data_IF_750096975037
#
_entry.id   IF_750096975037
#
_cell.length_a   1.000
_cell.length_b   1.000
_cell.length_c   1.000
_cell.angle_alpha   90.00
_cell.angle_beta   90.00
_cell.angle_gamma   90.00
#
_symmetry.space_group_name_H-M   'P 1'
#
loop_
_entity.id
_entity.type
_entity.pdbx_description
1 polymer ?
#
# COMPACT_ATOMS: atom_id res chain seq x y z
N UNK A 1 19.02 11.68 12.40
CA UNK A 1 18.35 12.13 11.52
C UNK A 1 19.66 11.95 9.87
N UNK A 2 18.64 11.01 9.08
CA UNK A 2 19.97 9.98 8.38
C UNK A 2 19.40 11.12 6.55
N UNK A 3 19.84 12.25 6.90
CA UNK A 3 19.59 12.99 5.81
C UNK A 3 20.23 12.85 4.49
N UNK A 4 19.86 12.61 3.61
CA UNK A 4 20.54 12.64 2.12
C UNK A 4 21.77 12.72 1.73
N UNK A 5 21.56 14.32 1.91
CA UNK A 5 22.76 15.55 1.18
C UNK A 5 23.22 15.85 2.40
N UNK A 6 23.01 16.22 3.83
CA UNK A 6 23.83 16.29 4.96
C UNK A 6 23.73 16.23 6.00
N UNK A 7 23.78 14.87 6.38
CA UNK A 7 23.66 13.37 7.29
C UNK A 7 24.80 12.83 7.31
N UNK A 8 24.51 12.06 8.20
CA UNK A 8 25.34 10.84 8.51
C UNK A 8 26.05 10.11 7.30
N UNK A 9 24.59 9.84 6.57
CA UNK A 9 24.91 8.55 5.51
C UNK A 9 25.94 9.44 4.58
N UNK A 10 25.67 10.34 4.21
CA UNK A 10 26.17 11.44 3.07
C UNK A 10 27.92 11.57 3.48
N UNK A 11 28.64 11.59 4.75
CA UNK A 11 29.48 11.60 5.61
C UNK A 11 30.39 10.33 5.43
N UNK A 12 29.27 9.24 5.65
CA UNK A 12 29.82 7.61 5.41
C UNK A 12 30.12 7.20 4.43
N UNK A 13 29.68 8.05 3.40
CA UNK A 13 29.33 7.31 1.55
C UNK A 13 30.71 8.01 1.37
N UNK A 14 31.22 9.34 1.74
CA UNK A 14 32.74 9.89 1.45
C UNK A 14 33.84 9.16 1.85
N UNK A 15 33.88 8.29 2.88
CA UNK A 15 34.42 7.36 3.97
C UNK A 15 35.01 6.23 2.80
N UNK A 16 33.68 5.94 2.58
CA UNK A 16 33.86 4.26 1.85
C UNK A 16 32.22 4.58 0.38
N UNK A 17 33.45 4.48 -0.65
CA UNK A 17 32.54 5.21 -1.53
C UNK A 17 31.55 3.72 -2.29
N UNK A 18 31.50 2.60 -1.78
CA UNK A 18 31.12 1.50 -1.90
C UNK A 18 29.86 1.04 -0.98
N UNK A 19 29.66 2.07 0.26
CA UNK A 19 28.29 2.06 0.73
C UNK A 19 27.32 2.82 0.29
N UNK A 20 26.59 1.47 -0.04
CA UNK A 20 24.81 1.27 -0.48
C UNK A 20 24.15 1.37 1.22
N UNK A 21 23.66 2.61 1.21
CA UNK A 21 22.80 3.11 2.45
C UNK A 21 21.35 3.06 2.18
N UNK A 22 20.15 2.27 2.94
CA UNK A 22 18.69 1.80 1.96
C UNK A 22 18.06 2.21 3.19
N UNK A 23 17.03 3.15 3.02
CA UNK A 23 16.35 3.66 4.28
C UNK A 23 15.11 2.75 4.47
N UNK A 24 14.90 2.28 5.75
CA UNK A 24 13.52 1.35 6.18
C UNK A 24 12.29 1.51 5.47
N UNK A 25 12.18 0.47 4.78
CA UNK A 25 10.95 0.41 3.33
C UNK A 25 9.57 0.89 4.21
N UNK A 26 9.49 0.06 5.12
CA UNK A 26 8.10 0.18 5.89
C UNK A 26 7.96 1.74 5.80
N UNK A 27 8.89 2.48 6.30
CA UNK A 27 8.42 4.31 6.87
C UNK A 27 8.46 4.99 5.28
N UNK A 28 9.20 4.88 4.21
CA UNK A 28 9.39 5.03 2.88
C UNK A 28 7.42 4.16 2.42
N UNK A 29 7.45 3.36 2.38
CA UNK A 29 5.94 3.49 1.87
C UNK A 29 5.40 4.00 2.46
N UNK A 30 4.87 4.09 4.03
CA UNK A 30 3.72 4.81 4.64
C UNK A 30 3.58 6.34 4.44
N UNK A 31 5.14 7.12 3.87
CA UNK A 31 5.05 8.04 2.82
C UNK A 31 4.51 8.16 1.65
N UNK A 32 4.45 7.13 1.01
CA UNK A 32 3.73 7.52 -0.40
C UNK A 32 2.23 7.20 -0.58
N UNK A 33 1.96 6.46 0.55
CA UNK A 33 0.73 6.25 0.74
C UNK A 33 -0.12 7.37 1.07
N UNK A 34 0.28 8.70 1.70
CA UNK A 34 -0.28 9.84 2.02
C UNK A 34 -0.95 10.81 0.61
N UNK A 35 0.17 10.39 -0.20
CA UNK A 35 -0.49 11.62 -1.10
C UNK A 35 -1.44 11.18 -1.43
N UNK A 36 -2.74 11.72 -0.89
CA UNK A 36 -3.74 11.76 -2.24
C UNK A 36 -4.19 13.11 -2.66
N UNK A 37 -5.24 13.18 -4.17
CA UNK A 37 -5.80 14.35 -4.14
C UNK A 37 -6.29 15.11 -3.09
N UNK A 38 -6.92 16.38 -3.45
CA UNK A 38 -8.00 17.42 -2.64
C UNK A 38 -9.05 16.44 -2.57
N UNK A 39 -9.84 16.28 -3.80
CA UNK A 39 -11.01 15.67 -3.75
C UNK A 39 -11.02 13.92 -2.91
N UNK A 40 -9.68 13.09 -2.96
CA UNK A 40 -9.80 11.91 -2.18
C UNK A 40 -9.49 12.09 -1.11
N UNK A 41 -8.82 12.87 -0.80
CA UNK A 41 -8.89 13.48 0.77
C UNK A 41 -9.69 14.24 1.48
N UNK A 42 -10.67 14.80 0.97
CA UNK A 42 -12.07 15.44 1.23
C UNK A 42 -13.02 13.95 1.34
N UNK A 43 -12.52 13.11 0.42
CA UNK A 43 -13.56 11.90 0.44
C UNK A 43 -12.84 10.71 1.94
N UNK A 44 -12.17 10.44 2.19
CA UNK A 44 -11.46 10.44 3.36
C UNK A 44 -11.93 10.99 4.63
N UNK A 45 -11.67 12.25 4.69
CA UNK A 45 -12.11 13.15 5.60
C UNK A 45 -13.67 12.66 6.21
N UNK A 46 -14.65 12.82 5.26
CA UNK A 46 -15.89 12.08 5.26
C UNK A 46 -15.94 10.87 5.92
N UNK A 47 -15.56 10.00 5.40
CA UNK A 47 -15.24 8.59 6.11
C UNK A 47 -14.99 8.47 7.26
N UNK A 48 -14.04 9.26 7.77
CA UNK A 48 -13.43 9.21 9.06
C UNK A 48 -14.31 10.13 10.25
N UNK A 49 -15.06 10.66 9.52
CA UNK A 49 -15.92 11.74 10.57
C UNK A 49 -17.35 11.06 10.51
N UNK A 50 -17.64 10.52 9.52
CA UNK A 50 -18.49 9.06 10.11
C UNK A 50 -18.76 8.38 11.38
N UNK A 51 -17.64 7.87 10.44
CA UNK A 51 -16.89 6.61 11.90
C UNK A 51 -16.91 7.47 13.07
N UNK A 52 -16.04 8.47 13.03
CA UNK A 52 -16.00 9.05 14.62
C UNK A 52 -17.29 9.64 15.20
N UNK A 53 -18.27 9.94 14.12
CA UNK A 53 -20.47 10.20 15.06
C UNK A 53 -20.75 8.62 15.39
N UNK A 54 -20.39 8.01 14.92
CA UNK A 54 -21.05 6.57 14.94
C UNK A 54 -19.98 5.91 16.55
N UNK A 55 -18.55 6.02 16.14
CA UNK A 55 -17.86 5.89 17.80
C UNK A 55 -18.07 6.98 18.65
N UNK A 56 -18.45 7.88 18.64
CA UNK A 56 -18.17 9.18 19.61
C UNK A 56 -18.68 8.74 21.07
N UNK A 57 -19.55 7.92 21.31
CA UNK A 57 -19.89 7.67 22.21
C UNK A 57 -20.38 6.04 22.45
N UNK A 58 -20.90 5.48 24.01
CA UNK A 58 -20.80 4.29 23.73
C UNK A 58 -22.53 3.38 23.77
N UNK A 59 -23.51 4.79 23.38
CA UNK A 59 -24.47 4.45 23.07
C UNK A 59 -24.73 4.39 21.60
N UNK A 60 -24.17 5.60 21.08
CA UNK A 60 -24.05 5.36 19.59
C UNK A 60 -23.28 4.27 19.07
N UNK A 61 -22.26 3.75 19.64
CA UNK A 61 -21.65 2.28 19.22
C UNK A 61 -22.81 1.24 19.31
N UNK A 62 -23.33 1.15 20.48
CA UNK A 62 -24.39 0.14 20.85
C UNK A 62 -25.45 -0.30 19.63
N UNK A 63 -26.35 1.18 19.70
CA UNK A 63 -27.04 1.61 18.47
C UNK A 63 -26.60 1.17 17.22
N UNK A 64 -25.74 1.36 16.42
CA UNK A 64 -24.55 1.08 15.52
C UNK A 64 -24.73 -0.64 15.45
N UNK A 65 -24.26 -1.29 16.87
CA UNK A 65 -24.12 -2.52 16.79
C UNK A 65 -25.34 -3.32 16.12
N UNK A 66 -26.43 -2.97 17.12
CA UNK A 66 -27.55 -3.38 16.88
C UNK A 66 -28.42 -3.60 15.89
N UNK A 67 -27.82 -2.14 15.03
CA UNK A 67 -28.29 -1.79 13.11
C UNK A 67 -27.67 -3.30 12.52
N UNK A 68 -26.51 -3.19 12.51
CA UNK A 68 -25.65 -4.15 11.98
C UNK A 68 -26.03 -5.37 12.15
N UNK A 69 -26.62 -6.00 13.13
CA UNK A 69 -27.52 -7.48 14.07
C UNK A 69 -28.36 -7.55 13.25
N UNK A 70 -29.38 -6.24 12.95
CA UNK A 70 -30.71 -6.29 12.09
C UNK A 70 -30.68 -6.76 10.87
N UNK A 71 -29.55 -6.16 10.04
CA UNK A 71 -29.37 -5.94 8.66
C UNK A 71 -28.14 -7.00 8.36
N UNK A 72 -27.96 -8.16 9.25
CA UNK A 72 -27.08 -9.27 8.65
C UNK A 72 -25.51 -9.30 8.16
N UNK A 73 -24.97 -7.60 8.96
CA UNK A 73 -23.72 -7.38 8.49
C UNK A 73 -22.55 -8.06 9.26
N UNK A 74 -21.96 -8.71 8.26
CA UNK A 74 -20.66 -8.88 8.45
C UNK A 74 -19.86 -8.12 9.83
N UNK A 75 -19.71 -7.08 9.99
CA UNK A 75 -19.08 -6.59 11.20
C UNK A 75 -20.15 -5.74 12.04
N UNK A 76 -20.52 -5.75 13.23
CA UNK A 76 -21.13 -4.61 14.38
C UNK A 76 -20.05 -3.62 14.60
N UNK A 77 -19.05 -3.06 14.57
CA UNK A 77 -18.36 -2.67 15.18
C UNK A 77 -17.28 -1.90 13.96
N UNK A 78 -17.12 -0.36 13.55
CA UNK A 78 -16.28 0.38 12.84
C UNK A 78 -15.32 0.27 13.75
N UNK A 79 -13.93 0.73 12.95
CA UNK A 79 -12.70 0.84 12.72
C UNK A 79 -12.28 1.85 13.19
N UNK A 80 -11.92 2.56 14.07
CA UNK A 80 -11.21 4.59 14.36
C UNK A 80 -9.78 4.51 13.50
N UNK A 81 -9.66 5.30 12.70
CA UNK A 81 -8.44 5.69 11.84
C UNK A 81 -7.44 6.24 12.98
N UNK A 82 -6.41 5.88 12.48
CA UNK A 82 -4.99 6.30 13.64
C UNK A 82 -3.93 6.66 12.68
N UNK A 83 -3.66 8.25 12.74
CA UNK A 83 -2.84 8.64 11.79
C UNK A 83 -1.53 7.44 11.43
N UNK A 84 -1.21 7.24 12.95
CA UNK A 84 0.00 6.13 13.35
C UNK A 84 0.47 5.17 12.18
N UNK A 85 -0.53 4.34 12.24
CA UNK A 85 -0.69 2.92 11.64
C UNK A 85 -1.59 2.84 10.51
N UNK A 86 -0.74 3.21 9.04
CA UNK A 86 -1.50 3.17 8.10
C UNK A 86 -2.37 1.68 7.83
N UNK A 87 -2.03 0.65 8.44
CA UNK A 87 -3.07 -0.49 8.28
C UNK A 87 -4.07 -0.82 8.68
N UNK A 88 -4.27 0.41 10.18
CA UNK A 88 -5.81 1.16 10.14
C UNK A 88 -6.74 1.45 8.84
N UNK A 89 -6.01 2.61 8.12
CA UNK A 89 -6.91 3.45 7.28
C UNK A 89 -7.04 2.22 6.37
N UNK A 90 -6.82 1.19 5.97
CA UNK A 90 -7.29 0.00 5.08
C UNK A 90 -8.42 -0.67 5.40
N UNK A 91 -7.99 -1.43 6.97
CA UNK A 91 -9.05 -2.11 7.54
C UNK A 91 -10.59 -1.09 8.08
N UNK A 92 -10.08 0.30 8.22
CA UNK A 92 -11.05 0.92 8.50
C UNK A 92 -12.19 1.51 7.16
N UNK A 93 -11.28 1.83 6.09
CA UNK A 93 -12.38 1.62 4.67
C UNK A 93 -12.47 0.44 4.56
N UNK A 94 -12.45 -0.85 4.24
CA UNK A 94 -12.51 -2.40 3.95
C UNK A 94 -13.55 -2.49 4.72
N UNK A 95 -13.93 -2.18 6.24
CA UNK A 95 -14.82 -2.75 7.54
C UNK A 95 -15.86 -1.20 7.17
N UNK A 96 -15.57 0.01 7.17
CA UNK A 96 -16.77 0.98 6.57
C UNK A 96 -17.90 1.23 5.33
N UNK A 97 -17.00 0.77 4.09
CA UNK A 97 -17.44 0.21 2.92
C UNK A 97 -18.44 -1.21 3.09
N UNK A 98 -18.06 -1.89 4.18
CA UNK A 98 -18.70 -3.50 3.83
C UNK A 98 -20.30 -3.37 4.18
N UNK A 99 -19.79 -2.14 5.27
CA UNK A 99 -21.60 -1.74 6.27
C UNK A 99 -22.01 -0.31 5.81
N UNK A 100 -21.51 -0.22 4.25
CA UNK A 100 -21.78 1.29 3.91
C UNK A 100 -23.18 1.51 3.67
N UNK A 101 -23.97 0.55 3.47
CA UNK A 101 -25.68 1.08 3.55
C UNK A 101 -26.38 1.23 5.11
N UNK A 102 -25.46 0.12 5.55
CA UNK A 102 -26.26 0.16 7.25
C UNK A 102 -25.47 2.07 7.88
N UNK A 103 -24.61 2.05 7.75
CA UNK A 103 -23.52 3.77 7.72
C UNK A 103 -25.13 4.45 7.13
N UNK A 104 -25.49 4.51 5.80
CA UNK A 104 -26.09 5.83 5.52
C UNK A 104 -27.52 5.70 6.30
N UNK A 105 -28.23 4.16 6.84
CA UNK A 105 -29.04 4.14 7.75
C UNK A 105 -29.21 4.89 8.73
N UNK A 106 -28.06 4.64 9.37
CA UNK A 106 -27.71 5.09 10.75
C UNK A 106 -27.54 6.69 10.98
N UNK A 107 -26.95 7.41 9.80
CA UNK A 107 -26.85 8.77 9.70
C UNK A 107 -28.15 8.76 9.27
N UNK A 108 -29.29 8.66 8.44
CA UNK A 108 -30.49 9.12 8.01
C UNK A 108 -31.09 10.21 9.35
N UNK A 109 -31.34 10.00 10.27
CA UNK A 109 -32.54 10.79 11.40
C UNK A 109 -31.33 11.99 12.33
N UNK A 110 -30.04 11.37 11.99
CA UNK A 110 -29.12 11.83 13.33
C UNK A 110 -27.75 13.04 12.24
N UNK A 111 -27.45 13.13 11.25
CA UNK A 111 -26.41 13.67 9.93
C UNK A 111 -27.06 13.85 8.96
N UNK A 112 -28.18 14.05 8.10
CA UNK A 112 -28.75 14.25 7.17
C UNK A 112 -27.48 14.36 5.72
N UNK A 113 -26.83 15.95 6.19
CA UNK A 113 -25.86 16.18 5.35
C UNK A 113 -24.44 15.42 5.21
N UNK A 114 -24.33 14.59 6.61
CA UNK A 114 -23.11 13.12 5.82
C UNK A 114 -23.35 12.47 5.49
N UNK A 115 -24.96 12.10 6.00
CA UNK A 115 -25.17 11.09 4.51
C UNK A 115 -25.34 11.21 3.14
N UNK A 116 -25.96 12.51 2.74
CA UNK A 116 -25.91 13.20 1.03
C UNK A 116 -24.19 13.30 0.57
N UNK A 117 -23.25 13.46 1.42
CA UNK A 117 -22.00 13.92 0.88
C UNK A 117 -21.48 12.29 1.09
N UNK A 118 -21.48 10.89 1.57
CA UNK A 118 -21.33 10.04 1.76
C UNK A 118 -22.02 9.36 0.03
N UNK A 119 -23.05 9.52 0.03
CA UNK A 119 -23.84 8.79 -0.96
C UNK A 119 -22.84 8.91 -2.16
N UNK A 120 -23.14 10.79 -2.08
CA UNK A 120 -22.10 11.99 -3.68
C UNK A 120 -20.83 11.06 -3.67
N UNK A 121 -19.93 10.84 -2.45
CA UNK A 121 -18.83 10.18 -2.71
C UNK A 121 -18.42 8.73 -3.14
N UNK A 122 -19.50 7.59 -3.06
CA UNK A 122 -19.66 6.64 -2.84
C UNK A 122 -18.46 5.81 -3.88
N UNK A 123 -18.30 6.29 -5.15
CA UNK A 123 -17.31 5.86 -6.01
C UNK A 123 -15.92 6.21 -5.62
N UNK A 124 -15.54 7.69 -4.58
CA UNK A 124 -14.32 7.75 -4.46
C UNK A 124 -14.24 6.80 -3.38
N UNK A 125 -14.62 6.41 -2.70
CA UNK A 125 -14.69 5.43 -0.79
C UNK A 125 -14.66 4.35 -1.74
N UNK A 126 -15.21 3.40 -2.72
CA UNK A 126 -15.03 2.53 -3.71
C UNK A 126 -13.70 2.39 -3.51
N UNK A 127 -13.42 2.95 -4.36
CA UNK A 127 -11.30 3.61 -5.43
C UNK A 127 -10.86 3.45 -4.05
N UNK A 128 -11.00 4.35 -3.17
CA UNK A 128 -10.07 4.41 -1.63
C UNK A 128 -9.87 3.05 -0.96
N UNK A 129 -11.26 2.68 -1.17
CA UNK A 129 -11.48 0.97 -0.23
C UNK A 129 -10.25 -0.24 -0.92
N UNK A 130 -10.46 -0.17 -2.27
CA UNK A 130 -9.57 -1.10 -3.15
C UNK A 130 -8.73 -0.63 -3.05
N UNK A 131 -7.89 0.79 -3.17
CA UNK A 131 -6.58 1.07 -3.49
C UNK A 131 -5.82 0.73 -1.99
N UNK A 132 -6.17 1.19 -0.95
CA UNK A 132 -5.41 1.06 0.62
C UNK A 132 -6.02 -0.74 1.12
N UNK A 133 -6.29 -1.71 0.40
CA UNK A 133 -6.44 -2.99 0.71
C UNK A 133 -4.96 -3.04 -0.31
N UNK A 134 -4.95 -3.14 -1.50
CA UNK A 134 -3.59 -3.46 -2.51
C UNK A 134 -2.11 -2.55 -1.47
N UNK A 135 -2.32 -1.78 -0.82
CA UNK A 135 -1.82 -0.76 -0.29
C UNK A 135 -1.29 -2.14 1.09
N UNK A 136 -2.22 -2.83 1.99
CA UNK A 136 -2.17 -3.38 3.48
C UNK A 136 -1.63 -4.80 3.07
N UNK A 137 -1.88 -4.80 2.13
CA UNK A 137 -1.26 -6.36 1.15
C UNK A 137 0.47 -6.64 0.99
N UNK A 138 0.29 -5.48 0.37
CA UNK A 138 2.05 -5.44 0.24
C UNK A 138 2.42 -5.14 1.52
N UNK A 139 2.36 -4.60 2.61
CA UNK A 139 2.57 -4.49 4.17
C UNK A 139 3.28 -5.43 4.53
N UNK A 140 1.77 -6.36 4.40
CA UNK A 140 1.85 -7.63 5.31
C UNK A 140 3.02 -8.35 4.71
N UNK A 141 3.23 -8.39 3.35
CA UNK A 141 4.15 -8.62 2.47
C UNK A 141 5.76 -8.43 3.23
N UNK A 142 5.57 -6.87 3.41
CA UNK A 142 7.25 -6.14 3.70
C UNK A 142 7.27 -6.45 5.25
N UNK A 143 6.30 -6.66 6.04
CA UNK A 143 6.79 -7.04 7.56
C UNK A 143 6.69 -9.04 7.60
N UNK A 144 7.11 -9.48 6.71
CA UNK A 144 7.08 -11.15 7.10
C UNK A 144 8.44 -11.30 7.64
N UNK A 145 8.56 -12.28 8.32
CA UNK A 145 9.71 -12.70 9.11
C UNK A 145 10.97 -13.08 7.80
N UNK A 146 10.78 -13.54 6.73
CA UNK A 146 11.64 -13.87 5.67
C UNK A 146 11.82 -13.24 4.96
N UNK A 147 11.99 -11.51 5.36
CA UNK A 147 12.50 -10.24 4.34
C UNK A 147 13.42 -10.10 4.00
N UNK A 148 13.92 -10.38 3.09
CA UNK A 148 15.83 -9.86 2.35
C UNK A 148 15.36 -8.87 1.29
N UNK A 149 16.68 -7.87 1.20
CA UNK A 149 16.50 -6.96 0.12
C UNK A 149 16.44 -7.52 -1.29
N UNK A 150 16.49 -8.76 -1.98
CA UNK A 150 15.73 -9.26 -3.22
C UNK A 150 14.65 -9.38 -2.94
N UNK A 151 13.83 -9.77 -2.19
CA UNK A 151 12.81 -10.09 -2.00
C UNK A 151 12.14 -8.45 -2.00
N UNK A 152 12.04 -7.33 -1.04
CA UNK A 152 11.57 -6.32 -0.80
C UNK A 152 11.72 -5.79 -2.31
N UNK A 153 12.51 -5.77 -3.18
CA UNK A 153 13.37 -5.60 -4.56
C UNK A 153 11.97 -5.46 -5.36
N UNK A 154 11.92 -7.28 -5.22
CA UNK A 154 10.59 -8.03 -5.97
C UNK A 154 9.34 -7.82 -5.64
N UNK A 155 9.01 -7.45 -4.33
CA UNK A 155 7.88 -6.84 -3.93
C UNK A 155 7.20 -5.43 -4.59
N UNK A 156 8.46 -4.15 -4.34
CA UNK A 156 7.64 -3.49 -4.58
C UNK A 156 7.74 -3.27 -6.17
N UNK A 157 9.04 -3.82 -6.92
CA UNK A 157 8.98 -3.88 -8.80
C UNK A 157 7.34 -4.24 -9.05
N UNK A 158 7.22 -5.26 -7.99
CA UNK A 158 5.47 -6.05 -8.80
C UNK A 158 4.46 -4.89 -8.25
N UNK A 159 4.56 -4.20 -7.22
CA UNK A 159 3.94 -3.00 -7.05
C UNK A 159 3.65 -2.00 -7.82
N UNK A 160 4.72 -1.62 -8.23
CA UNK A 160 4.71 -0.55 -9.24
C UNK A 160 4.31 -0.87 -10.43
N UNK A 161 4.41 -2.73 -10.89
CA UNK A 161 3.28 -2.54 -12.65
C UNK A 161 2.07 -3.08 -12.27
N UNK A 162 1.60 -2.93 -11.07
CA UNK A 162 0.54 -3.15 -10.61
C UNK A 162 -0.30 -1.92 -11.09
N UNK A 163 0.07 -0.50 -9.90
CA UNK A 163 -0.08 0.71 -10.75
C UNK A 163 -0.24 1.06 -12.07
N UNK A 164 0.28 0.78 -12.94
CA UNK A 164 0.98 0.50 -14.00
C UNK A 164 -0.85 0.04 -14.61
N UNK A 165 -0.50 -1.13 -14.49
CA UNK A 165 -1.82 -2.00 -14.89
C UNK A 165 -3.46 -1.00 -14.57
N UNK A 166 -3.53 -1.14 -13.04
CA UNK A 166 -4.22 -0.49 -12.77
C UNK A 166 -4.60 0.67 -13.23
N UNK A 167 -4.01 1.63 -13.57
CA UNK A 167 -4.00 2.79 -14.04
C UNK A 167 -4.04 2.85 -15.91
N UNK A 168 -4.10 1.93 -16.10
CA UNK A 168 -4.34 1.51 -17.73
C UNK A 168 -5.82 1.03 -18.22
N UNK A 169 -6.20 0.20 -16.98
CA UNK A 169 -7.77 -0.98 -17.54
C UNK A 169 -8.43 0.37 -16.86
N UNK A 170 -8.27 1.04 -15.95
CA UNK A 170 -9.36 1.87 -15.04
C UNK A 170 -9.79 3.10 -16.32
N UNK A 171 -8.53 3.51 -16.98
CA UNK A 171 -8.71 4.35 -18.24
C UNK A 171 -9.14 3.80 -19.22
N UNK A 172 -9.20 2.17 -19.33
CA UNK A 172 -10.08 1.59 -20.22
C UNK A 172 -11.64 1.73 -20.09
N UNK A 173 -12.12 1.91 -18.73
CA UNK A 173 -13.31 1.52 -17.30
C UNK A 173 -13.50 -0.01 -17.46
N UNK A 174 -12.20 -0.60 -17.23
CA UNK A 174 -11.89 -2.00 -16.84
C UNK A 174 -11.80 -1.93 -15.56
N UNK A 175 -12.73 -2.23 -14.30
CA UNK A 175 -12.59 -2.13 -13.00
C UNK A 175 -12.94 -3.55 -12.13
N UNK A 176 -11.98 -4.71 -12.90
CA UNK A 176 -12.42 -5.54 -12.51
C UNK A 176 -11.64 -6.20 -11.10
N UNK A 177 -10.23 -5.41 -11.57
CA UNK A 177 -9.18 -5.66 -10.37
C UNK A 177 -9.35 -4.54 -8.85
N UNK A 178 -10.79 -3.82 -9.14
CA UNK A 178 -11.22 -2.94 -8.05
C UNK A 178 -12.63 -3.90 -7.96
N UNK A 179 -12.78 -4.54 -6.86
CA UNK A 179 -13.96 -5.21 -6.48
C UNK A 179 -15.25 -4.11 -6.02
N UNK A 180 -14.67 -3.38 -5.04
CA UNK A 180 -16.02 -2.11 -4.45
C UNK A 180 -16.34 -1.34 -5.93
N UNK A 181 -14.96 -0.37 -6.60
CA UNK A 181 -15.97 -0.03 -7.71
C UNK A 181 -16.38 -0.30 -8.83
N UNK A 182 -16.46 -1.75 -8.98
CA UNK A 182 -16.95 -2.35 -10.09
C UNK A 182 -18.36 -2.18 -10.15
N UNK A 183 -18.78 -2.05 -9.02
CA UNK A 183 -20.23 -2.12 -8.72
C UNK A 183 -20.79 -0.88 -8.52
N UNK A 184 -20.15 0.34 -8.27
CA UNK A 184 -20.69 1.53 -8.80
C UNK A 184 -20.50 2.40 -10.27
N UNK A 185 -21.11 2.85 -10.52
CA UNK A 185 -21.15 3.97 -11.63
C UNK A 185 -20.28 5.21 -11.66
N UNK A 186 -18.96 5.12 -12.42
CA UNK A 186 -18.04 6.38 -12.70
C UNK A 186 -18.46 6.86 -13.51
N UNK A 187 -18.04 8.37 -13.64
CA UNK A 187 -18.44 9.09 -14.41
C UNK A 187 -16.76 9.50 -14.71
N UNK A 188 -16.93 9.80 -16.25
CA UNK A 188 -15.76 10.38 -16.99
C UNK A 188 -14.43 11.00 -15.99
N UNK A 189 -15.07 12.13 -15.26
CA UNK A 189 -14.29 12.67 -14.29
C UNK A 189 -13.54 11.70 -13.24
N UNK A 190 -14.14 10.90 -12.82
CA UNK A 190 -13.80 9.92 -11.82
C UNK A 190 -12.76 9.22 -12.68
N UNK A 191 -13.05 8.77 -13.78
CA UNK A 191 -12.21 7.82 -14.43
C UNK A 191 -10.73 8.63 -14.79
N UNK A 192 -10.70 10.01 -14.48
CA UNK A 192 -9.86 10.81 -15.11
C UNK A 192 -8.60 11.11 -13.38
N UNK A 193 -9.62 11.57 -12.26
CA UNK A 193 -9.07 11.62 -11.03
C UNK A 193 -8.51 10.47 -10.35
N UNK A 194 -8.91 9.06 -10.73
CA UNK A 194 -8.41 7.48 -10.15
C UNK A 194 -6.82 7.78 -11.35
N UNK A 195 -7.04 7.80 -12.55
CA UNK A 195 -5.94 7.73 -13.49
C UNK A 195 -4.47 8.26 -13.08
N UNK A 196 -4.78 10.19 -12.93
CA UNK A 196 -3.92 10.69 -12.37
C UNK A 196 -3.40 10.32 -11.41
N UNK A 197 -4.57 10.03 -10.52
CA UNK A 197 -3.39 9.86 -9.05
C UNK A 197 -3.40 9.01 -8.67
N UNK A 198 -3.19 7.49 -9.54
CA UNK A 198 -2.70 6.24 -9.40
C UNK A 198 -0.74 6.52 -10.33
N UNK A 199 -1.01 7.76 -11.70
CA UNK A 199 0.01 8.13 -11.98
C UNK A 199 1.10 8.85 -11.16
N UNK A 200 0.81 9.72 -10.24
CA UNK A 200 1.29 10.39 -9.39
C UNK A 200 1.94 10.19 -8.33
N UNK A 201 0.85 8.74 -7.95
CA UNK A 201 1.36 7.35 -6.90
C UNK A 201 2.99 6.38 -7.23
N UNK A 202 2.62 6.26 -8.75
CA UNK A 202 3.36 5.14 -9.15
C UNK A 202 5.12 6.12 -9.01
N UNK A 203 4.89 7.36 -9.83
CA UNK A 203 6.12 8.35 -9.63
C UNK A 203 6.54 8.27 -8.25
N UNK A 204 5.86 8.80 -7.47
CA UNK A 204 5.98 8.87 -5.85
C UNK A 204 6.94 7.59 -5.17
N UNK A 205 6.41 6.08 -5.46
CA UNK A 205 6.88 5.50 -5.27
C UNK A 205 8.05 4.65 -6.13
N UNK A 206 8.55 4.98 -7.25
CA UNK A 206 9.51 5.49 -8.10
C UNK A 206 10.45 5.65 -7.39
N UNK A 207 10.47 7.49 -7.13
CA UNK A 207 11.23 8.33 -6.63
C UNK A 207 11.89 7.66 -5.42
N UNK A 208 11.02 7.23 -4.16
CA UNK A 208 11.17 6.90 -3.20
C UNK A 208 12.13 5.58 -2.79
N UNK A 209 12.00 4.79 -3.81
CA UNK A 209 12.67 3.56 -3.59
C UNK A 209 13.42 3.40 -4.90
N UNK A 210 13.71 4.82 -5.79
CA UNK A 210 15.01 4.47 -6.58
C UNK A 210 16.09 3.60 -6.03
N UNK A 211 16.55 3.62 -5.03
CA UNK A 211 18.07 3.58 -4.58
C UNK A 211 17.86 1.67 -4.54
N UNK A 212 16.43 1.46 -3.93
CA UNK A 212 16.51 -0.53 -4.19
C UNK A 212 16.17 -0.76 -5.67
N UNK A 213 15.58 0.17 -6.53
CA UNK A 213 14.87 -0.74 -7.41
C UNK A 213 16.37 -0.18 -9.04
N UNK A 214 16.99 0.71 -8.36
CA UNK A 214 18.76 0.53 -9.46
C UNK A 214 19.44 -0.21 -8.82
N UNK A 215 19.60 -0.72 -7.31
CA UNK A 215 20.52 -1.23 -7.08
C UNK A 215 20.76 -2.66 -7.86
N UNK A 216 22.13 -2.86 -8.18
CA UNK A 216 22.35 -4.32 -9.10
C UNK A 216 22.81 -5.50 -7.72
N UNK A 217 21.96 -6.67 -8.60
CA UNK A 217 21.99 -7.65 -7.84
C UNK A 217 23.22 -8.77 -8.38
N UNK A 218 24.18 -9.15 -7.75
CA UNK A 218 25.11 -9.41 -8.69
C UNK A 218 24.39 -11.25 -8.62
N UNK A 219 23.94 -11.74 -10.18
CA UNK A 219 23.55 -12.87 -9.68
C UNK A 219 24.00 -14.38 -8.86
N UNK A 220 24.90 -14.30 -9.22
CA UNK A 220 25.41 -15.26 -7.82
C UNK A 220 25.23 -15.00 -6.88
N UNK A 221 24.85 -13.90 -5.97
CA UNK A 221 23.75 -13.86 -4.76
C UNK A 221 22.53 -14.61 -4.76
N UNK A 222 21.86 -14.96 -5.88
CA UNK A 222 20.55 -15.11 -6.02
C UNK A 222 20.47 -16.72 -6.48
N UNK A 223 21.58 -17.30 -7.08
CA UNK A 223 22.03 -18.51 -7.40
C UNK A 223 23.36 -18.97 -7.28
N UNK A 224 23.95 -19.28 -6.30
CA UNK A 224 25.76 -19.22 -6.22
C UNK A 224 26.25 -20.05 -6.84
N UNK A 225 25.34 -21.33 -6.97
CA UNK A 225 25.48 -22.68 -7.50
C UNK A 225 25.98 -22.88 -8.55
N UNK A 226 25.29 -21.87 -9.52
CA UNK A 226 25.37 -22.36 -10.94
C UNK A 226 25.87 -20.96 -11.76
N UNK A 227 26.40 -19.97 -11.38
CA UNK A 227 27.23 -18.88 -11.56
C UNK A 227 28.41 -18.72 -10.98
N UNK A 228 29.51 -18.89 -12.33
CA UNK A 228 30.85 -19.10 -12.55
C UNK A 228 31.49 -17.75 -12.61
N UNK A 229 30.78 -17.25 -13.77
CA UNK A 229 31.14 -15.83 -14.28
C UNK A 229 30.72 -14.77 -13.46
N UNK A 230 31.92 -14.59 -12.43
CA UNK A 230 32.30 -13.38 -11.45
C UNK A 230 32.87 -12.46 -12.18
N UNK A 231 32.40 -11.22 -12.29
CA UNK A 231 33.13 -9.92 -12.77
C UNK A 231 34.16 -9.19 -11.68
N UNK A 232 33.98 -9.80 -10.75
CA UNK A 232 35.34 -9.66 -9.71
C UNK A 232 36.04 -10.92 -9.50
N UNK A 233 37.40 -10.56 -9.85
CA UNK A 233 38.63 -11.47 -10.52
C UNK A 233 38.84 -12.01 -8.71
N UNK A 234 38.64 -11.48 -7.99
CA UNK A 234 39.04 -12.06 -6.19
C UNK A 234 37.79 -12.74 -6.01
N UNK A 235 36.82 -12.87 -6.08
CA UNK A 235 35.81 -13.85 -5.59
C UNK A 235 35.47 -15.48 -6.73
N UNK A 236 36.72 -15.36 -7.95
CA UNK A 236 36.52 -16.50 -8.31
C UNK A 236 36.58 -17.73 -7.82
N UNK A 237 37.60 -18.09 -7.28
CA UNK A 237 38.38 -19.26 -6.82
C UNK A 237 37.29 -19.74 -6.19
N UNK A 238 36.68 -19.09 -5.01
CA UNK A 238 35.58 -18.96 -3.81
C UNK A 238 34.72 -19.84 -4.54
N UNK A 239 33.81 -18.93 -5.49
CA UNK A 239 32.44 -19.08 -6.35
C UNK A 239 32.87 -20.82 -7.27
N UNK A 240 33.79 -20.57 -7.50
CA UNK A 240 34.07 -22.13 -8.32
C UNK A 240 34.43 -23.09 -7.20
N UNK A 241 34.51 -23.01 -5.86
CA UNK A 241 34.29 -24.28 -5.16
C UNK A 241 33.26 -24.25 -4.57
N UNK A 242 32.53 -23.33 -4.38
CA UNK A 242 30.84 -23.13 -4.22
C UNK A 242 30.40 -23.98 -5.04
N UNK A 243 30.11 -23.58 -6.25
CA UNK A 243 29.97 -24.10 -7.32
C UNK A 243 30.19 -25.42 -7.76
N UNK A 244 31.19 -26.32 -7.52
CA UNK A 244 31.02 -27.36 -7.46
C UNK A 244 30.92 -28.61 -6.05
N UNK A 245 30.45 -27.96 -5.09
CA UNK A 245 30.14 -28.26 -3.73
C UNK A 245 28.84 -29.27 -4.10
N UNK A 246 28.58 -30.43 -4.51
CA UNK A 246 27.51 -31.34 -4.37
C UNK A 246 27.22 -31.38 -2.42
N UNK A 247 27.73 -31.60 -1.62
CA UNK A 247 26.56 -31.44 -0.51
C UNK A 247 26.24 -30.43 0.04
N UNK A 248 26.60 -28.82 -0.74
CA UNK A 248 26.05 -27.59 -0.43
C UNK A 248 24.56 -27.39 -1.14
N UNK A 249 24.77 -28.06 -2.23
CA UNK A 249 24.06 -27.94 -3.29
C UNK A 249 22.54 -29.26 -3.18
N UNK A 250 22.76 -29.77 -2.62
CA UNK A 250 21.69 -30.85 -1.96
C UNK A 250 21.15 -30.40 -0.60
N UNK A 251 21.72 -29.50 0.33
CA UNK A 251 21.03 -29.07 1.45
C UNK A 251 20.31 -27.50 1.33
N UNK A 252 20.99 -27.07 0.29
CA UNK A 252 19.93 -25.48 0.03
C UNK A 252 19.54 -25.09 -1.34
#
# INVERSE_FOLDING_TARGET
MVGRYRGFISHLKRIIPGLTAIHYVIHRQHLVAKHLSDRLNQSLHFVIKAVNKIRSNALNTRLFAQLCDKNDEDFQRLLLDTEVRWLSKGACLTRFYSVFDSVLEFLESRDPDSKENLIKLKADIAYLTDLFKKYNDINLQLQGDSLNLIKTKGIISAFLGILIFMKQNISRRESSQFPNLSQVECINEDIHTYSQHLSVLHDDFKTRFEDMLTMDIPPWIINPFDETEVANVILQEEMLELSTNEELKVKF
#
